data_IF_199832678547
#
_entry.id   IF_199832678547
#
_cell.length_a   1.000
_cell.length_b   1.000
_cell.length_c   1.000
_cell.angle_alpha   90.00
_cell.angle_beta   90.00
_cell.angle_gamma   90.00
#
_symmetry.space_group_name_H-M   'P 1'
#
loop_
_entity.id
_entity.type
_entity.pdbx_description
1 polymer ?
#
# COMPACT_ATOMS: atom_id res chain seq x y z
N UNK A 1 10.69 -14.75 -7.22
CA UNK A 1 9.93 -14.09 -6.00
C UNK A 1 9.56 -13.37 -6.42
N UNK A 2 8.27 -13.33 -4.80
CA UNK A 2 6.72 -12.91 -4.78
C UNK A 2 7.28 -11.08 -4.30
N UNK A 3 7.38 -9.88 -4.63
CA UNK A 3 7.35 -8.72 -4.16
C UNK A 3 6.02 -7.94 -3.96
N UNK A 4 5.54 -7.15 -2.92
CA UNK A 4 4.35 -6.61 -3.02
C UNK A 4 5.07 -4.99 -2.16
N UNK A 5 4.93 -4.50 -2.91
CA UNK A 5 5.70 -2.58 -2.86
C UNK A 5 4.12 -1.86 -2.71
N UNK A 6 4.10 -1.45 -1.32
CA UNK A 6 2.94 0.13 -1.32
C UNK A 6 3.80 0.97 -0.43
N UNK A 7 3.59 2.12 -1.58
CA UNK A 7 4.31 3.45 -1.35
C UNK A 7 3.41 4.92 -1.47
N UNK A 8 3.11 5.35 -0.11
CA UNK A 8 2.41 6.50 -0.68
C UNK A 8 3.37 7.91 -0.08
N UNK A 9 3.30 8.51 -1.23
CA UNK A 9 4.43 10.10 -1.64
C UNK A 9 3.45 11.69 -1.25
N UNK A 10 4.37 12.68 -0.26
CA UNK A 10 3.45 13.99 -0.29
C UNK A 10 4.92 14.76 -0.26
N UNK A 11 4.50 15.95 -0.99
CA UNK A 11 5.54 17.12 -1.04
C UNK A 11 5.38 18.22 0.56
N UNK A 12 5.70 16.99 1.43
CA UNK A 12 5.84 17.88 2.68
C UNK A 12 6.79 17.41 3.77
N UNK A 13 7.23 18.00 4.94
CA UNK A 13 7.55 17.71 6.15
C UNK A 13 7.62 15.94 6.70
N UNK A 14 8.44 15.63 6.97
CA UNK A 14 7.92 13.86 7.66
C UNK A 14 7.10 13.61 8.94
N UNK A 15 7.41 14.84 9.82
CA UNK A 15 6.36 15.28 10.43
C UNK A 15 4.89 15.47 10.16
N UNK A 16 5.07 16.16 9.69
CA UNK A 16 3.70 16.90 9.01
C UNK A 16 2.82 15.67 8.28
N UNK A 17 3.47 14.98 7.61
CA UNK A 17 3.12 13.19 6.74
C UNK A 17 2.44 12.82 7.93
N UNK A 18 3.41 11.99 9.11
CA UNK A 18 3.43 11.48 10.36
C UNK A 18 2.03 11.73 10.70
N UNK A 19 2.05 13.06 10.98
CA UNK A 19 0.77 13.63 11.98
C UNK A 19 -0.51 13.75 11.26
N UNK A 20 -0.68 14.46 9.87
CA UNK A 20 -1.65 14.32 8.89
C UNK A 20 -2.16 12.81 8.61
N UNK A 21 -1.28 11.40 8.36
CA UNK A 21 -1.54 9.91 8.00
C UNK A 21 -2.55 9.50 9.24
N UNK A 22 -1.96 9.73 10.99
CA UNK A 22 -2.51 9.23 11.82
C UNK A 22 -4.15 10.14 12.02
N UNK A 23 -4.07 11.17 11.43
CA UNK A 23 -5.31 12.06 11.66
C UNK A 23 -6.43 11.45 10.27
N UNK A 24 -5.86 11.12 9.49
CA UNK A 24 -6.87 10.46 8.02
C UNK A 24 -7.24 8.98 8.47
N UNK A 25 -6.47 7.95 9.51
CA UNK A 25 -7.23 6.93 9.42
C UNK A 25 -7.20 6.91 11.13
N UNK A 26 -8.29 7.21 11.55
CA UNK A 26 -8.55 7.44 13.18
C UNK A 26 -8.41 5.99 13.53
N UNK A 27 -8.99 4.70 13.05
CA UNK A 27 -8.47 3.59 13.34
C UNK A 27 -7.25 2.96 13.81
N UNK A 28 -6.12 3.99 13.23
CA UNK A 28 -4.86 3.11 13.54
C UNK A 28 -4.36 3.89 15.02
N UNK A 29 -4.29 3.18 15.87
CA UNK A 29 -3.84 3.24 17.45
C UNK A 29 -2.26 3.66 17.86
N UNK A 30 -1.53 4.35 17.54
CA UNK A 30 -0.55 3.98 18.01
C UNK A 30 0.16 2.94 18.91
N UNK A 31 0.79 1.92 19.20
CA UNK A 31 0.84 1.11 19.72
C UNK A 31 2.24 1.09 20.85
N UNK A 32 3.18 1.69 20.05
CA UNK A 32 4.76 1.77 20.92
C UNK A 32 4.84 3.43 20.55
N UNK A 33 6.04 3.74 21.59
CA UNK A 33 6.60 4.79 21.09
C UNK A 33 7.27 4.72 19.84
N UNK A 34 6.91 6.40 18.92
CA UNK A 34 7.47 6.20 17.46
C UNK A 34 9.08 6.26 17.73
N UNK A 35 9.91 5.12 16.50
CA UNK A 35 11.47 5.05 16.77
C UNK A 35 11.76 5.21 15.62
N UNK A 36 13.21 6.04 15.72
CA UNK A 36 14.19 6.58 14.35
C UNK A 36 15.19 5.93 14.63
N UNK A 37 15.21 5.71 13.11
CA UNK A 37 16.28 4.65 12.89
C UNK A 37 17.39 5.33 12.37
N UNK A 38 18.71 4.84 12.07
CA UNK A 38 19.89 5.64 11.06
C UNK A 38 19.61 5.01 9.25
N UNK A 39 18.93 4.06 9.32
CA UNK A 39 18.95 3.89 7.96
C UNK A 39 17.78 3.16 7.94
N UNK A 40 17.10 2.81 6.59
CA UNK A 40 15.66 2.11 6.44
C UNK A 40 15.49 0.80 6.82
N UNK A 41 17.04 -0.01 6.40
CA UNK A 41 17.60 -1.31 6.60
C UNK A 41 16.97 -2.00 8.25
N UNK A 42 17.63 -0.69 8.73
CA UNK A 42 17.13 -1.15 10.29
C UNK A 42 16.16 -0.95 10.97
N UNK A 43 15.13 -0.29 10.09
CA UNK A 43 13.62 -0.02 10.38
C UNK A 43 12.76 -0.75 10.57
N UNK A 44 13.40 -1.65 9.12
CA UNK A 44 12.45 -2.82 8.06
C UNK A 44 12.78 -4.15 9.06
N UNK A 45 14.09 -4.04 9.34
CA UNK A 45 14.71 -5.27 10.71
C UNK A 45 13.46 -5.32 11.63
N UNK A 46 13.54 -3.69 12.45
CA UNK A 46 12.55 -3.61 13.66
C UNK A 46 11.49 -3.68 13.41
N UNK A 47 10.62 -3.63 11.76
CA UNK A 47 9.30 -3.83 11.85
C UNK A 47 8.65 -5.10 11.52
N UNK A 48 9.47 -5.59 10.39
CA UNK A 48 9.09 -6.83 9.76
C UNK A 48 8.51 -8.05 10.86
N UNK A 49 8.72 -8.38 12.22
CA UNK A 49 8.07 -8.89 13.13
C UNK A 49 7.15 -8.69 14.04
N UNK A 50 6.93 -7.37 13.72
CA UNK A 50 6.08 -6.67 14.52
C UNK A 50 4.57 -6.50 13.23
N UNK A 51 4.49 -6.48 12.20
CA UNK A 51 3.33 -6.90 11.56
C UNK A 51 2.71 -8.06 11.12
N UNK A 52 1.15 -8.28 11.36
CA UNK A 52 0.25 -9.65 11.12
C UNK A 52 -0.37 -9.58 12.49
N UNK A 53 -0.44 -10.74 12.81
CA UNK A 53 -1.83 -10.66 14.18
C UNK A 53 -0.68 -11.83 15.12
N UNK A 54 -0.33 -10.67 15.76
CA UNK A 54 0.02 -11.28 16.71
C UNK A 54 -1.00 -11.45 17.93
N UNK A 55 -0.27 -11.91 19.22
CA UNK A 55 -1.43 -12.54 20.10
C UNK A 55 -2.28 -11.55 20.66
N UNK A 56 -3.76 -10.93 19.70
CA UNK A 56 -4.91 -10.29 19.80
C UNK A 56 -5.76 -9.93 18.74
N UNK A 57 -7.11 -9.66 19.04
CA UNK A 57 -7.81 -10.00 18.15
C UNK A 57 -7.81 -8.36 16.65
N UNK A 58 -6.65 -7.83 16.84
CA UNK A 58 -6.48 -6.65 16.04
C UNK A 58 -5.52 -6.79 15.43
N UNK A 59 -4.95 -6.62 14.21
CA UNK A 59 -3.99 -6.61 13.32
C UNK A 59 -2.69 -5.78 13.90
N UNK A 60 -1.77 -5.77 13.86
CA UNK A 60 -0.47 -5.37 14.25
C UNK A 60 0.09 -5.04 12.79
N UNK A 61 0.25 -3.64 12.26
CA UNK A 61 1.22 -3.20 11.11
C UNK A 61 2.43 -1.44 11.60
N UNK A 62 2.89 -2.01 10.60
CA UNK A 62 4.19 -0.89 10.98
C UNK A 62 4.30 0.28 9.56
N UNK A 63 4.45 1.63 9.79
CA UNK A 63 4.43 2.06 8.78
C UNK A 63 5.67 2.60 9.06
N UNK A 64 6.91 2.67 7.70
CA UNK A 64 8.01 3.38 7.33
C UNK A 64 7.99 4.55 6.88
N UNK A 65 8.33 5.51 7.35
CA UNK A 65 8.29 7.01 6.87
C UNK A 65 9.91 7.35 6.23
N UNK A 66 10.50 7.98 5.59
CA UNK A 66 11.62 8.80 5.09
C UNK A 66 11.27 9.34 4.28
N UNK A 67 12.87 10.32 3.67
CA UNK A 67 12.65 11.38 2.76
C UNK A 67 13.22 10.75 1.54
N UNK A 68 12.74 11.12 0.55
CA UNK A 68 13.31 10.93 -0.73
C UNK A 68 13.36 11.79 -1.26
N UNK A 69 14.25 12.70 -1.81
CA UNK A 69 14.44 14.56 -2.07
C UNK A 69 13.34 15.70 -1.64
N UNK A 70 12.45 16.27 -2.41
CA UNK A 70 11.65 16.84 -1.78
C UNK A 70 10.28 16.16 -1.39
N UNK A 71 10.03 14.63 -1.31
CA UNK A 71 9.01 13.70 -0.75
C UNK A 71 9.51 13.26 0.50
N UNK A 72 8.16 13.15 1.09
CA UNK A 72 8.20 12.25 2.01
C UNK A 72 7.39 10.94 2.08
N UNK A 73 7.77 9.75 2.63
CA UNK A 73 7.33 8.62 1.77
C UNK A 73 6.94 7.83 3.07
N UNK A 74 6.01 7.17 3.02
CA UNK A 74 5.06 6.07 3.48
C UNK A 74 5.46 4.95 2.74
N UNK A 75 6.33 3.65 3.67
CA UNK A 75 6.16 2.44 2.86
C UNK A 75 5.79 1.40 4.18
N UNK A 76 4.12 1.43 3.15
CA UNK A 76 3.17 0.10 3.93
C UNK A 76 3.58 -1.18 4.08
N UNK A 77 4.52 -1.96 4.90
CA UNK A 77 4.40 -2.91 4.72
C UNK A 77 3.02 -4.20 4.56
N UNK A 78 2.09 -3.90 5.27
CA UNK A 78 0.94 -4.73 5.15
C UNK A 78 -0.23 -4.17 4.11
N UNK A 79 0.53 -2.83 3.16
CA UNK A 79 -0.61 -2.77 1.78
C UNK A 79 -1.76 -2.33 2.08
N UNK A 80 -2.11 -2.06 3.58
CA UNK A 80 -3.71 -1.78 4.03
C UNK A 80 -4.20 -0.07 3.31
N UNK A 81 -3.59 0.57 3.52
CA UNK A 81 -3.44 2.20 3.19
C UNK A 81 -4.21 1.95 1.97
N UNK A 82 -3.66 1.69 0.67
CA UNK A 82 -3.75 1.57 -0.53
C UNK A 82 -5.80 1.54 -0.98
N UNK A 83 -5.95 0.35 0.29
CA UNK A 83 -7.84 -0.04 -0.36
C UNK A 83 -8.78 1.32 0.43
N UNK A 84 -8.16 1.84 1.09
CA UNK A 84 -8.79 2.95 2.18
C UNK A 84 -8.70 4.24 1.07
N UNK A 85 -9.64 4.70 -0.24
CA UNK A 85 -9.47 5.79 -0.75
C UNK A 85 -10.83 6.96 -0.06
N UNK A 86 -11.33 6.58 0.83
CA UNK A 86 -11.69 7.87 1.86
C UNK A 86 -10.95 8.72 2.59
N UNK A 87 -10.01 7.63 3.49
CA UNK A 87 -8.59 8.17 4.44
C UNK A 87 -7.57 8.77 3.37
N UNK A 88 -7.61 8.39 1.84
CA UNK A 88 -6.25 9.55 1.23
C UNK A 88 -7.02 10.45 0.48
N UNK A 89 -8.66 10.42 0.42
CA UNK A 89 -8.85 11.62 0.09
C UNK A 89 -8.77 12.76 1.06
N UNK A 90 -9.03 11.86 2.43
CA UNK A 90 -8.12 13.37 3.97
C UNK A 90 -7.02 13.45 3.74
N UNK A 91 -6.49 12.55 3.64
CA UNK A 91 -5.22 12.76 3.97
C UNK A 91 -4.66 13.96 2.27
N UNK A 92 -5.04 13.71 1.74
CA UNK A 92 -4.85 14.64 0.63
C UNK A 92 -5.67 16.30 0.52
N UNK A 93 -6.53 16.50 1.56
CA UNK A 93 -7.24 17.44 1.92
C UNK A 93 -6.26 18.33 2.85
N UNK A 94 -5.81 17.46 3.88
CA UNK A 94 -4.61 18.16 4.85
C UNK A 94 -3.86 18.34 4.07
N UNK A 95 -2.80 17.79 3.12
CA UNK A 95 -1.31 18.38 2.88
C UNK A 95 -0.90 18.33 1.30
N UNK A 96 -2.49 18.38 0.69
CA UNK A 96 -2.02 18.47 -0.92
C UNK A 96 -2.21 17.65 -1.67
N UNK A 97 -1.29 17.47 -2.69
CA UNK A 97 -0.87 16.20 -3.82
C UNK A 97 -0.62 15.08 -2.93
N UNK A 98 -1.26 13.95 -2.80
CA UNK A 98 -0.99 12.62 -2.45
C UNK A 98 -0.56 11.63 -3.65
N UNK A 99 0.72 10.86 -3.57
CA UNK A 99 0.54 10.07 -4.80
C UNK A 99 0.88 8.91 -3.95
N UNK A 100 -0.10 7.43 -4.68
CA UNK A 100 0.12 6.44 -4.52
C UNK A 100 0.50 4.99 -5.37
N UNK A 101 1.72 4.39 -5.35
CA UNK A 101 1.88 3.75 -6.24
C UNK A 101 2.13 2.16 -5.23
N UNK A 102 1.16 1.48 -5.73
CA UNK A 102 1.10 -0.25 -5.54
C UNK A 102 1.37 -1.25 -6.33
N UNK A 103 2.17 -2.43 -6.28
CA UNK A 103 2.00 -3.40 -6.62
C UNK A 103 2.41 -4.87 -5.95
N UNK A 104 1.68 -5.94 -7.03
CA UNK A 104 2.04 -7.12 -6.21
C UNK A 104 2.31 -7.84 -7.24
N UNK A 105 3.40 -9.00 -7.03
CA UNK A 105 4.27 -9.56 -8.33
C UNK A 105 3.28 -10.89 -8.04
N UNK A 106 2.69 -11.54 -7.55
CA UNK A 106 1.97 -12.76 -7.58
C UNK A 106 0.78 -12.70 -8.05
N UNK A 107 0.13 -11.32 -8.21
CA UNK A 107 -1.14 -11.15 -8.60
C UNK A 107 -1.07 -10.07 -10.15
N UNK A 108 0.13 -9.84 -11.00
CA UNK A 108 0.39 -8.83 -11.92
C UNK A 108 -0.04 -8.06 -11.66
N UNK A 109 -0.26 -7.44 -11.15
CA UNK A 109 -0.76 -6.03 -10.04
C UNK A 109 -0.03 -4.37 -10.00
N UNK A 110 -0.68 -3.49 -10.78
CA UNK A 110 0.48 -2.20 -10.84
C UNK A 110 -0.96 -1.26 -10.57
N UNK A 111 -0.38 -0.48 -9.56
CA UNK A 111 -1.55 0.81 -9.34
C UNK A 111 -0.79 2.13 -9.47
N UNK A 112 -1.08 3.09 -9.62
CA UNK A 112 -0.57 4.23 -9.80
C UNK A 112 -2.08 5.08 -8.95
N UNK A 113 -2.27 5.70 -8.03
CA UNK A 113 -3.18 6.49 -7.59
C UNK A 113 -2.90 8.30 -7.39
N UNK A 114 -3.28 9.23 -7.83
CA UNK A 114 -2.84 10.73 -7.34
C UNK A 114 -4.41 11.25 -6.53
N UNK A 115 -4.32 11.63 -5.61
CA UNK A 115 -5.10 12.54 -5.11
C UNK A 115 -5.21 14.37 -4.79
N UNK A 116 -5.91 14.57 -5.01
CA UNK A 116 -5.35 16.59 -4.95
C UNK A 116 -6.83 17.21 -4.21
N UNK A 117 -6.19 17.83 -2.99
CA UNK A 117 -7.94 18.49 -2.29
C UNK A 117 -8.83 17.86 -2.34
N UNK A 118 -8.89 16.53 -1.48
CA UNK A 118 -9.91 15.27 -1.02
C UNK A 118 -10.43 14.80 -2.26
N UNK A 119 -9.83 14.65 -3.15
CA UNK A 119 -9.96 13.94 -5.01
C UNK A 119 -9.29 13.19 -5.19
N UNK A 120 -9.91 11.98 -6.02
CA UNK A 120 -9.08 11.11 -6.85
C UNK A 120 -9.13 11.83 -7.78
N UNK A 121 -8.31 12.40 -8.48
CA UNK A 121 -7.50 13.12 -9.78
C UNK A 121 -7.06 11.94 -10.85
N UNK A 122 -6.60 11.13 -10.52
CA UNK A 122 -6.17 10.12 -11.50
C UNK A 122 -5.84 9.07 -10.88
N UNK A 123 -6.72 7.87 -11.52
CA UNK A 123 -5.97 6.22 -11.49
C UNK A 123 -5.91 5.26 -12.78
N UNK A 124 -4.86 4.69 -12.53
CA UNK A 124 -3.88 4.00 -13.63
C UNK A 124 -4.11 2.62 -12.91
N UNK A 125 -4.51 1.52 -13.58
CA UNK A 125 -4.37 0.11 -12.76
C UNK A 125 -4.22 -1.15 -13.50
N UNK A 126 -3.22 -1.42 -13.80
CA UNK A 126 -2.20 -2.83 -14.31
C UNK A 126 -3.06 -3.97 -13.75
N UNK A 127 -4.10 -4.68 -14.19
CA UNK A 127 -3.73 -6.24 -13.61
C UNK A 127 -4.53 -7.37 -14.89
N UNK A 128 -3.38 -8.32 -14.73
CA UNK A 128 -3.16 -9.45 -15.84
C UNK A 128 -2.91 -9.32 -17.14
N UNK A 129 -2.17 -8.33 -17.57
CA UNK A 129 -2.64 -7.64 -18.51
C UNK A 129 -3.58 -6.83 -19.23
N UNK A 130 -4.37 -6.39 -18.62
CA UNK A 130 -5.13 -5.41 -18.83
C UNK A 130 -4.92 -3.91 -17.84
N UNK A 131 -4.96 -3.16 -18.82
CA UNK A 131 -5.45 -1.34 -18.31
C UNK A 131 -6.61 -0.74 -17.64
N UNK A 132 -7.07 -0.23 -16.71
CA UNK A 132 -7.90 0.06 -16.62
C UNK A 132 -7.26 1.82 -15.98
N UNK A 133 -8.24 2.87 -16.47
CA UNK A 133 -8.33 4.22 -16.20
C UNK A 133 -9.11 5.35 -16.01
N UNK A 134 -8.76 6.24 -14.92
CA UNK A 134 -9.49 7.13 -14.73
C UNK A 134 -8.78 8.50 -14.79
N UNK A 135 -9.52 9.59 -15.00
CA UNK A 135 -8.95 10.91 -14.95
C UNK A 135 -7.98 11.40 -15.63
N UNK A 136 -7.46 12.55 -15.77
CA UNK A 136 -6.52 13.24 -16.87
C UNK A 136 -5.20 12.59 -16.72
N UNK A 137 -5.14 12.62 -17.24
CA UNK A 137 -3.25 11.53 -17.37
C UNK A 137 -2.39 12.76 -16.60
N UNK A 138 -1.12 12.44 -15.85
CA UNK A 138 -0.52 13.83 -15.52
C UNK A 138 0.93 13.39 -16.14
N UNK A 139 1.35 14.67 -15.79
CA UNK A 139 2.53 14.98 -16.77
C UNK A 139 3.57 13.60 -17.16
N UNK A 140 3.69 12.98 -16.14
CA UNK A 140 4.90 12.39 -15.83
C UNK A 140 4.52 11.25 -16.67
N UNK A 141 3.38 10.98 -17.12
CA UNK A 141 3.16 9.86 -18.10
C UNK A 141 3.25 9.61 -19.27
N UNK A 142 3.53 11.48 -19.92
CA UNK A 142 3.82 11.75 -21.32
C UNK A 142 4.54 10.72 -22.04
N UNK A 143 4.20 9.93 -23.07
CA UNK A 143 5.34 8.92 -23.84
C UNK A 143 5.67 7.62 -23.58
N UNK A 144 4.67 7.45 -22.02
CA UNK A 144 4.47 6.12 -21.92
C UNK A 144 3.21 5.16 -22.55
N UNK A 145 4.00 3.80 -22.88
CA UNK A 145 2.61 2.64 -23.53
C UNK A 145 2.03 2.23 -21.81
N UNK A 146 0.63 2.89 -22.01
CA UNK A 146 0.11 2.71 -20.86
C UNK A 146 -1.11 1.47 -21.03
N UNK A 147 -1.18 0.74 -22.35
CA UNK A 147 -1.73 -0.52 -22.98
C UNK A 147 -1.46 -1.36 -21.84
N UNK A 148 0.07 -1.53 -21.65
CA UNK A 148 0.96 -2.52 -20.80
C UNK A 148 1.25 -2.39 -19.66
N UNK A 149 0.77 -1.19 -19.01
CA UNK A 149 1.12 -0.53 -17.44
C UNK A 149 1.36 -1.84 -16.88
N UNK A 150 2.17 -1.93 -16.30
CA UNK A 150 2.56 -2.61 -14.89
C UNK A 150 3.79 -1.87 -14.49
N UNK A 151 4.65 -2.49 -13.70
CA UNK A 151 6.09 -2.38 -12.96
C UNK A 151 6.81 -1.55 -13.47
N UNK A 152 7.86 -2.04 -14.36
CA UNK A 152 7.94 -0.85 -15.28
C UNK A 152 7.94 0.13 -15.60
N UNK A 153 6.14 0.41 -16.00
CA UNK A 153 6.04 1.90 -16.21
C UNK A 153 5.24 2.91 -15.13
N UNK A 154 4.94 2.00 -14.25
CA UNK A 154 4.90 2.62 -12.79
C UNK A 154 6.17 3.10 -12.25
N UNK A 155 7.10 2.36 -12.10
CA UNK A 155 8.51 2.81 -11.44
C UNK A 155 8.78 4.31 -12.75
N UNK A 156 8.72 4.13 -13.80
CA UNK A 156 8.98 5.17 -14.68
C UNK A 156 8.47 6.53 -14.56
N UNK A 157 7.29 6.40 -13.81
CA UNK A 157 6.23 7.69 -13.20
C UNK A 157 6.84 7.95 -12.06
N UNK A 158 7.16 7.21 -11.35
CA UNK A 158 7.72 7.23 -10.20
C UNK A 158 9.04 8.19 -9.90
N UNK A 159 9.80 7.86 -10.76
CA UNK A 159 11.19 8.35 -10.87
C UNK A 159 10.89 9.44 -11.66
N UNK A 160 10.37 9.70 -12.66
CA UNK A 160 9.54 11.25 -13.36
C UNK A 160 9.12 12.25 -12.46
N UNK A 161 8.18 11.87 -11.46
CA UNK A 161 8.20 12.91 -9.92
C UNK A 161 9.54 13.35 -9.17
N UNK A 162 10.83 12.76 -9.48
CA UNK A 162 11.65 12.56 -8.45
C UNK A 162 11.89 11.53 -7.25
N UNK A 163 11.14 10.74 -7.42
CA UNK A 163 11.23 9.53 -6.35
C UNK A 163 12.54 8.97 -7.20
N UNK A 164 12.86 7.83 -5.70
CA UNK A 164 14.15 7.15 -5.97
C UNK A 164 13.13 5.81 -6.67
N UNK A 165 13.85 5.22 -7.65
CA UNK A 165 13.35 3.67 -8.15
C UNK A 165 13.04 3.00 -7.41
N UNK A 166 11.94 2.16 -7.18
CA UNK A 166 11.91 0.97 -6.15
C UNK A 166 11.76 -0.59 -7.35
N UNK A 167 12.65 -0.17 -7.86
CA UNK A 167 13.17 -1.47 -8.70
C UNK A 167 14.82 -1.68 -8.60
N UNK A 168 15.35 -0.53 -8.00
CA UNK A 168 16.60 -0.21 -7.92
C UNK A 168 17.41 -0.70 -6.19
N UNK A 169 16.53 -0.67 -5.48
CA UNK A 169 16.45 -1.40 -4.20
C UNK A 169 15.65 -0.39 -3.41
N UNK A 170 16.09 -0.46 -1.67
CA UNK A 170 15.51 -0.11 -0.77
C UNK A 170 15.66 1.27 -0.67
N UNK A 171 14.79 1.60 -0.12
CA UNK A 171 15.34 3.57 0.36
C UNK A 171 16.55 3.56 1.49
N UNK A 172 17.45 4.91 0.59
CA UNK A 172 18.63 4.86 1.91
C UNK A 172 18.25 6.08 3.00
N UNK A 173 19.07 5.75 3.79
CA UNK A 173 18.76 7.10 5.09
C UNK A 173 18.04 6.77 6.17
N UNK A 174 18.11 7.63 6.70
CA UNK A 174 17.14 7.32 8.04
C UNK A 174 15.84 7.05 7.76
N UNK A 175 15.09 6.92 9.06
CA UNK A 175 13.45 6.07 8.94
C UNK A 175 13.23 6.40 10.28
N UNK A 176 11.66 6.77 9.91
CA UNK A 176 10.73 6.27 11.29
C UNK A 176 10.27 5.43 11.37
N UNK A 177 9.89 4.59 12.41
CA UNK A 177 8.90 3.48 12.41
C UNK A 177 7.67 3.69 13.40
N UNK A 178 6.40 3.33 12.58
CA UNK A 178 5.46 3.75 13.61
C UNK A 178 4.72 2.56 13.20
N UNK A 179 4.99 1.73 15.03
CA UNK A 179 3.73 0.58 14.93
C UNK A 179 2.47 0.49 15.55
N UNK A 180 1.24 0.19 14.94
CA UNK A 180 0.24 0.71 14.70
C UNK A 180 -1.07 -0.52 15.17
N UNK A 181 -1.77 -0.51 15.91
CA UNK A 181 -2.89 -1.48 15.55
C UNK A 181 -4.17 -1.03 14.87
N UNK A 182 -4.57 -1.85 13.97
CA UNK A 182 -5.51 -1.77 13.03
C UNK A 182 -6.58 -1.80 13.95
N UNK A 183 -7.55 -1.04 14.78
CA UNK A 183 -9.07 -0.89 15.47
C UNK A 183 -10.02 -0.81 14.04
N UNK A 184 -9.99 -1.14 13.03
CA UNK A 184 -10.87 -1.20 12.45
C UNK A 184 -12.21 -2.12 13.02
N UNK A 185 -13.53 -1.83 12.98
CA UNK A 185 -14.39 -2.93 13.02
C UNK A 185 -14.03 -3.74 12.47
N UNK A 186 -14.27 -5.02 13.02
CA UNK A 186 -14.06 -6.67 12.14
C UNK A 186 -15.72 -6.66 12.07
N UNK A 187 -16.36 -6.39 10.85
CA UNK A 187 -17.48 -6.86 10.36
C UNK A 187 -18.02 -7.67 10.86
N UNK A 188 -18.88 -8.16 11.78
CA UNK A 188 -19.72 -9.03 12.98
C UNK A 188 -19.63 -10.67 11.53
N UNK A 189 -18.91 -11.06 11.46
CA UNK A 189 -18.99 -12.57 10.07
C UNK A 189 -20.57 -12.93 10.49
N UNK A 190 -21.61 -12.21 9.44
CA UNK A 190 -23.02 -12.54 9.25
C UNK A 190 -23.02 -13.80 9.55
N UNK A 191 -23.53 -14.48 10.80
CA UNK A 191 -23.37 -16.10 10.96
C UNK A 191 -23.03 -17.04 10.14
N UNK A 192 -22.47 -17.75 10.79
CA UNK A 192 -21.83 -18.89 10.43
C UNK A 192 -23.39 -19.71 9.66
N UNK A 193 -23.37 -19.62 8.06
CA UNK A 193 -24.07 -20.65 7.38
C UNK A 193 -24.32 -21.89 7.78
N UNK A 194 -25.16 -22.38 8.49
CA UNK A 194 -25.45 -23.57 9.26
C UNK A 194 -25.21 -24.43 7.88
N UNK A 195 -24.43 -25.36 7.97
CA UNK A 195 -24.04 -26.58 7.34
C UNK A 195 -24.90 -27.58 6.80
N UNK A 196 -25.69 -26.81 6.06
CA UNK A 196 -26.43 -28.11 5.30
C UNK A 196 -25.74 -29.18 4.88
N UNK A 197 -25.72 -30.33 5.47
CA UNK A 197 -25.08 -31.64 5.15
C UNK A 197 -25.56 -31.86 4.10
N UNK A 198 -24.19 -31.59 3.28
CA UNK A 198 -24.26 -32.25 1.95
C UNK A 198 -24.26 -33.62 1.46
N UNK A 199 -25.23 -34.26 0.91
CA UNK A 199 -25.30 -35.66 0.47
C UNK A 199 -24.39 -36.21 0.25
N UNK A 200 -23.86 -37.21 0.83
CA UNK A 200 -22.56 -38.12 0.67
C UNK A 200 -22.59 -39.00 -0.89
N UNK A 201 -21.85 -38.78 -1.54
CA UNK A 201 -21.72 -39.72 -1.90
C UNK A 201 -21.70 -39.13 -4.09
N UNK A 202 -20.43 -38.97 -4.43
CA UNK A 202 -19.80 -38.93 -5.77
C UNK A 202 -18.41 -38.92 -5.81
N UNK A 203 -18.01 -40.26 -6.16
CA UNK A 203 -16.91 -40.76 -6.37
C UNK A 203 -15.89 -39.77 -7.60
N UNK A 204 -15.69 -38.70 -7.77
CA UNK A 204 -14.92 -38.08 -8.45
C UNK A 204 -13.37 -37.91 -8.13
N UNK A 205 -12.65 -38.68 -9.42
CA UNK A 205 -11.38 -39.12 -9.05
C UNK A 205 -10.45 -37.54 -9.54
N UNK A 206 -9.78 -37.26 -8.33
CA UNK A 206 -9.51 -36.23 -8.37
C UNK A 206 -8.57 -35.73 -9.79
N UNK A 207 -8.53 -34.40 -10.25
CA UNK A 207 -8.10 -33.76 -11.56
C UNK A 207 -6.33 -34.53 -11.81
N UNK A 208 -5.72 -34.23 -10.35
CA UNK A 208 -4.16 -34.58 -10.57
C UNK A 208 -3.37 -35.38 -10.85
N UNK A 209 -4.62 -36.60 -10.85
CA UNK A 209 -4.28 -37.88 -11.66
C UNK A 209 -4.09 -38.18 -13.26
N UNK A 210 -4.70 -37.22 -13.91
CA UNK A 210 -4.13 -36.90 -15.37
C UNK A 210 -3.22 -36.47 -15.58
N UNK A 211 -2.01 -36.88 -15.18
CA UNK A 211 -0.90 -36.30 -15.83
C UNK A 211 0.66 -37.17 -15.34
#
# INVERSE_FOLDING_TARGET
MSFTYFFLAARCELPELQAAMLAAWPTLEVAEPIQTFASWDQAYQWASPRCGYLAGAHPHDVKLLHRDGDWSVISDISTCLASDTESLAELSRRIGRVIVAATQGTAAFAQLLVFEAGAATRSLTGESGRTSQTGAPIPEEAGIPLETFYLKELDTIWRRLGLSSFLEGDPTGPAVAIHVLDRTPVAESVSTPTLVQRPTASTRRPWWKLW
#
